data_IF_180729158271
#
_entry.id   IF_180729158271
#
_cell.length_a   1.000
_cell.length_b   1.000
_cell.length_c   1.000
_cell.angle_alpha   90.00
_cell.angle_beta   90.00
_cell.angle_gamma   90.00
#
_symmetry.space_group_name_H-M   'P 1'
#
loop_
_entity.id
_entity.type
_entity.pdbx_description
1 polymer ?
#
# COMPACT_ATOMS: atom_id res chain seq x y z
N UNK A 1 13.00 28.25 11.91
CA UNK A 1 12.56 28.37 10.73
C UNK A 1 13.79 27.43 9.43
N UNK A 2 14.83 28.11 9.30
CA UNK A 2 15.69 27.57 8.21
C UNK A 2 15.77 26.08 8.97
N UNK A 3 16.69 25.50 10.08
CA UNK A 3 16.91 24.35 10.11
C UNK A 3 15.95 23.32 10.52
N UNK A 4 14.57 23.61 10.51
CA UNK A 4 13.60 23.09 10.89
C UNK A 4 13.20 22.37 9.54
N UNK A 5 13.46 23.07 8.62
CA UNK A 5 12.82 22.90 6.85
C UNK A 5 14.08 21.94 6.53
N UNK A 6 15.24 22.14 6.77
CA UNK A 6 16.77 21.19 6.29
C UNK A 6 16.83 20.04 7.14
N UNK A 7 16.75 20.30 8.39
CA UNK A 7 16.94 18.63 9.79
C UNK A 7 15.65 18.22 9.36
N UNK A 8 14.44 18.93 9.41
CA UNK A 8 13.35 18.07 9.10
C UNK A 8 12.53 17.77 8.25
N UNK A 9 11.66 18.65 7.50
CA UNK A 9 10.93 18.57 6.62
C UNK A 9 12.06 17.49 5.25
N UNK A 10 12.81 17.99 4.50
CA UNK A 10 13.32 17.36 3.61
C UNK A 10 13.77 16.03 3.60
N UNK A 11 14.62 15.37 4.65
CA UNK A 11 14.88 14.36 5.25
C UNK A 11 13.62 13.59 5.51
N UNK A 12 12.91 14.03 6.18
CA UNK A 12 11.69 12.87 6.58
C UNK A 12 10.60 12.37 5.26
N UNK A 13 10.82 13.75 3.90
CA UNK A 13 10.35 13.14 2.68
C UNK A 13 10.86 12.18 1.63
N UNK A 14 12.63 12.45 1.93
CA UNK A 14 13.05 11.34 1.24
C UNK A 14 13.04 10.19 1.99
N UNK A 15 12.98 9.76 3.27
CA UNK A 15 12.91 8.74 3.94
C UNK A 15 12.34 7.93 3.61
N UNK A 16 10.46 8.57 3.81
CA UNK A 16 8.93 8.30 3.63
C UNK A 16 9.20 7.42 1.79
N UNK A 17 9.62 8.27 1.10
CA UNK A 17 9.87 7.87 -0.59
C UNK A 17 10.57 6.62 -0.31
N UNK A 18 11.63 6.63 -0.18
CA UNK A 18 12.95 5.15 0.10
C UNK A 18 12.56 3.94 1.19
N UNK A 19 11.50 4.08 2.13
CA UNK A 19 10.65 3.44 2.78
C UNK A 19 9.19 2.68 1.77
N UNK A 20 8.83 3.49 0.89
CA UNK A 20 7.67 3.62 0.40
C UNK A 20 8.31 2.24 -0.81
N UNK A 21 9.43 3.08 -1.16
CA UNK A 21 9.93 2.10 -2.66
C UNK A 21 10.80 0.60 -2.34
N UNK A 22 11.23 0.73 -0.83
CA UNK A 22 11.85 -0.61 -0.58
C UNK A 22 10.21 -1.42 -0.52
N UNK A 23 9.34 -1.09 0.33
CA UNK A 23 8.25 -1.83 0.55
C UNK A 23 7.68 -2.52 -0.34
N UNK A 24 7.24 -1.65 -1.50
CA UNK A 24 7.62 -2.17 -3.12
C UNK A 24 8.06 -3.04 -3.77
N UNK A 25 9.57 -2.99 -3.71
CA UNK A 25 9.82 -3.71 -4.82
C UNK A 25 10.91 -4.70 -4.12
N UNK A 26 11.58 -3.83 -2.88
CA UNK A 26 12.76 -5.25 -2.38
C UNK A 26 11.76 -6.12 -1.36
N UNK A 27 10.15 -5.77 -0.28
CA UNK A 27 9.85 -6.45 0.77
C UNK A 27 8.86 -7.23 -0.12
N UNK A 28 8.38 -6.51 -1.26
CA UNK A 28 7.28 -6.93 -2.38
C UNK A 28 5.79 -7.33 -1.26
N UNK A 29 4.98 -6.54 -2.77
CA UNK A 29 3.78 -6.39 -1.99
C UNK A 29 2.80 -7.77 -1.65
N UNK A 30 2.78 -8.77 -1.97
CA UNK A 30 2.09 -9.72 -1.43
C UNK A 30 2.33 -10.48 0.10
N UNK A 31 3.45 -10.22 0.68
CA UNK A 31 4.27 -10.59 1.74
C UNK A 31 3.58 -9.31 2.73
N UNK A 32 3.46 -8.09 2.24
CA UNK A 32 2.93 -7.01 2.83
C UNK A 32 1.41 -7.02 2.78
N UNK A 33 0.73 -7.62 2.15
CA UNK A 33 -0.61 -8.05 2.23
C UNK A 33 -0.97 -8.75 3.20
N UNK A 34 -0.55 -10.23 3.09
CA UNK A 34 -0.33 -11.34 4.02
C UNK A 34 -0.34 -10.86 5.99
N UNK A 35 0.90 -9.42 5.89
CA UNK A 35 0.99 -9.35 7.05
C UNK A 35 0.06 -8.35 7.45
N UNK A 36 -0.45 -7.34 6.91
CA UNK A 36 -1.83 -6.91 7.39
C UNK A 36 -2.99 -7.32 7.36
N UNK A 37 -2.86 -8.65 6.62
CA UNK A 37 -4.00 -9.61 7.08
C UNK A 37 -4.15 -10.54 8.00
N UNK A 38 -2.80 -10.70 8.27
CA UNK A 38 -2.40 -11.33 10.01
C UNK A 38 -2.77 -10.40 10.71
N UNK A 39 -2.38 -8.90 10.65
CA UNK A 39 -2.18 -8.08 12.13
C UNK A 39 -3.65 -7.42 12.54
N UNK A 40 -4.72 -6.87 11.23
CA UNK A 40 -5.81 -6.43 11.19
C UNK A 40 -6.49 -7.69 11.29
N UNK A 41 -6.70 -8.98 11.24
CA UNK A 41 -7.63 -10.75 11.14
C UNK A 41 -8.62 -10.68 10.28
N UNK A 42 -8.38 -12.03 9.82
CA UNK A 42 -8.91 -12.25 8.31
C UNK A 42 -10.70 -12.11 8.59
N UNK A 43 -11.19 -12.18 9.45
CA UNK A 43 -12.93 -11.52 9.91
C UNK A 43 -13.52 -10.33 9.86
N UNK A 44 -12.78 -9.77 9.50
CA UNK A 44 -13.72 -8.26 10.17
C UNK A 44 -13.46 -7.00 9.50
N UNK A 45 -12.40 -6.85 8.51
CA UNK A 45 -12.06 -6.21 7.71
C UNK A 45 -12.82 -6.50 6.47
N UNK A 46 -13.69 -5.79 6.24
CA UNK A 46 -14.19 -5.61 5.05
C UNK A 46 -13.78 -6.26 3.50
N UNK A 47 -14.06 -7.24 2.78
CA UNK A 47 -13.46 -7.55 1.78
C UNK A 47 -13.92 -6.80 0.57
N UNK A 48 -14.30 -5.81 0.31
CA UNK A 48 -14.67 -4.80 -0.51
C UNK A 48 -13.85 -3.65 -0.56
N UNK A 49 -13.61 -3.04 0.59
CA UNK A 49 -12.26 -1.77 0.76
C UNK A 49 -11.10 -1.97 0.86
N UNK A 50 -10.35 -3.29 1.67
CA UNK A 50 -8.99 -3.31 1.41
C UNK A 50 -7.87 -3.11 0.70
N UNK A 51 -8.43 -3.30 -0.52
CA UNK A 51 -7.86 -3.48 -1.66
C UNK A 51 -7.34 -1.80 -1.84
N UNK A 52 -8.52 -1.37 -2.22
CA UNK A 52 -8.42 0.57 -2.20
C UNK A 52 -7.58 0.90 -1.30
N UNK A 53 -7.44 0.96 0.26
CA UNK A 53 -6.87 1.35 0.80
C UNK A 53 -5.13 0.61 0.81
N UNK A 54 -4.82 -0.54 0.16
CA UNK A 54 -3.53 -1.12 -0.20
C UNK A 54 -3.05 -0.48 -1.42
N UNK A 55 -3.87 0.16 -2.53
CA UNK A 55 -3.48 0.98 -3.39
C UNK A 55 -2.93 2.57 -3.24
N UNK A 56 -4.04 3.17 -1.97
CA UNK A 56 -3.97 4.20 -1.42
C UNK A 56 -2.52 4.67 -0.48
N UNK A 57 -2.08 3.08 0.24
CA UNK A 57 -0.40 3.59 0.82
C UNK A 57 0.86 2.73 -0.16
N UNK A 58 0.07 2.29 -1.27
CA UNK A 58 1.30 1.81 -2.00
C UNK A 58 1.69 2.69 -3.45
N UNK A 59 0.84 3.52 -3.61
CA UNK A 59 0.84 4.36 -4.79
C UNK A 59 0.40 5.62 -4.57
N UNK A 60 -0.52 6.08 -3.80
CA UNK A 60 -0.84 7.24 -3.51
C UNK A 60 -0.02 8.20 -2.20
N UNK A 61 0.03 7.05 -1.51
CA UNK A 61 1.68 8.07 -0.21
C UNK A 61 2.82 8.57 -1.34
N UNK A 62 3.38 7.74 -1.60
CA UNK A 62 4.48 7.86 -2.23
C UNK A 62 4.56 8.79 -3.52
N UNK A 63 3.29 8.72 -4.60
CA UNK A 63 3.20 10.10 -5.24
C UNK A 63 2.89 11.62 -4.84
N UNK A 64 2.05 11.47 -3.35
CA UNK A 64 1.81 12.59 -2.40
C UNK A 64 3.24 13.11 -1.81
N UNK A 65 3.93 12.34 -1.65
CA UNK A 65 5.40 12.83 -1.24
C UNK A 65 6.27 13.72 -2.20
N UNK A 66 5.95 12.84 -3.75
CA UNK A 66 6.56 13.46 -4.76
C UNK A 66 6.34 14.59 -4.87
N UNK A 67 5.24 14.43 -5.16
CA UNK A 67 3.96 16.18 -5.24
C UNK A 67 4.54 16.96 -4.08
N UNK A 68 4.78 16.60 -2.60
CA UNK A 68 5.11 17.79 -2.20
C UNK A 68 6.84 18.51 -2.29
N UNK A 69 7.26 17.19 -2.35
CA UNK A 69 8.94 17.70 -2.86
C UNK A 69 8.80 19.22 -4.46
N UNK A 70 7.95 18.65 -4.89
CA UNK A 70 7.72 19.57 -6.17
C UNK A 70 7.16 20.68 -5.76
N UNK A 71 6.25 20.81 -4.73
CA UNK A 71 5.15 21.83 -4.48
C UNK A 71 6.12 22.89 -3.93
N UNK A 72 6.81 21.89 -2.55
CA UNK A 72 8.22 22.40 -2.11
C UNK A 72 9.40 23.35 -3.06
N UNK A 73 9.75 22.67 -3.64
CA UNK A 73 10.80 22.83 -4.62
C UNK A 73 10.38 24.21 -5.50
N UNK A 74 9.15 24.10 -5.89
CA UNK A 74 8.01 25.57 -6.75
C UNK A 74 8.39 26.64 -5.63
N UNK A 75 7.48 26.62 -5.05
CA UNK A 75 6.76 27.48 -3.32
C UNK A 75 8.70 27.40 -2.47
N UNK A 76 9.64 27.65 -3.24
CA UNK A 76 10.63 27.89 -2.10
C UNK A 76 10.52 29.67 -2.31
N UNK A 77 9.83 30.74 -1.33
CA UNK A 77 10.16 31.48 -0.43
C UNK A 77 11.81 32.23 -0.62
N UNK A 78 12.45 32.94 -0.87
CA UNK A 78 13.86 33.09 -0.39
C UNK A 78 13.65 33.68 0.77
N UNK A 79 14.50 32.22 1.74
CA UNK A 79 14.07 32.12 3.13
C UNK A 79 14.09 33.34 3.84
N UNK A 80 13.28 34.53 4.46
CA UNK A 80 13.63 35.43 5.30
C UNK A 80 13.40 35.67 6.82
N UNK A 81 14.10 35.94 7.30
CA UNK A 81 13.99 36.18 8.99
C UNK A 81 13.35 37.58 9.31
N UNK A 82 12.45 37.69 9.17
CA UNK A 82 11.82 39.26 8.68
C UNK A 82 12.51 40.32 7.75
N UNK A 83 13.40 41.25 8.33
CA UNK A 83 14.20 42.13 6.70
C UNK A 83 15.26 40.78 6.46
N UNK A 84 15.93 39.90 7.08
CA UNK A 84 17.51 39.05 6.76
C UNK A 84 16.97 38.41 5.51
N UNK A 85 17.46 38.43 4.59
CA UNK A 85 17.77 37.24 3.28
C UNK A 85 18.84 36.26 3.52
N UNK A 86 18.68 35.04 3.83
CA UNK A 86 19.94 34.03 3.83
C UNK A 86 20.62 34.23 2.71
N UNK A 87 22.01 33.90 2.87
CA UNK A 87 22.88 33.82 1.50
C UNK A 87 22.92 32.61 0.79
N UNK A 88 23.46 32.65 -0.18
CA UNK A 88 23.46 31.45 -0.71
C UNK A 88 24.76 29.75 -0.59
N UNK A 89 25.47 30.67 0.96
CA UNK A 89 26.12 29.48 1.18
C UNK A 89 25.66 28.86 2.37
N UNK A 90 24.18 29.53 3.06
CA UNK A 90 23.60 29.27 4.02
C UNK A 90 22.74 27.74 3.91
N UNK A 91 22.22 28.18 2.18
CA UNK A 91 21.65 26.45 1.50
C UNK A 91 22.64 25.69 1.41
N UNK A 92 23.71 25.98 1.27
CA UNK A 92 24.93 24.59 0.93
C UNK A 92 25.28 23.95 2.54
N UNK A 93 25.28 24.86 3.12
CA UNK A 93 25.27 24.34 4.56
C UNK A 93 23.73 23.53 5.30
N UNK A 94 22.79 24.08 5.13
CA UNK A 94 21.17 23.13 5.05
C UNK A 94 21.41 22.34 4.08
N UNK A 95 21.80 22.03 3.43
CA UNK A 95 21.60 20.97 2.44
C UNK A 95 23.17 19.71 2.71
N UNK A 96 24.30 19.96 3.59
CA UNK A 96 24.89 19.41 3.95
C UNK A 96 24.62 18.81 5.65
N UNK A 97 23.55 19.39 5.96
CA UNK A 97 23.07 18.70 7.21
C UNK A 97 21.76 17.76 6.62
N UNK A 98 20.85 18.16 6.03
CA UNK A 98 20.47 16.83 5.77
C UNK A 98 21.12 15.61 4.60
N UNK A 99 21.75 15.66 3.63
CA UNK A 99 23.29 14.99 4.08
C UNK A 99 23.36 13.82 4.37
N UNK A 100 24.06 14.81 6.12
CA UNK A 100 24.47 13.95 7.16
C UNK A 100 23.23 13.33 8.10
N UNK A 101 22.31 13.82 8.32
CA UNK A 101 21.03 12.92 8.37
C UNK A 101 20.89 11.37 7.64
N UNK A 102 20.93 11.74 6.31
CA UNK A 102 20.77 10.80 5.36
C UNK A 102 22.29 9.91 5.36
N UNK A 103 23.02 10.24 5.60
CA UNK A 103 24.31 9.61 5.48
C UNK A 103 24.08 8.41 6.60
N UNK A 104 23.14 8.62 8.05
CA UNK A 104 23.40 7.88 9.10
C UNK A 104 22.65 6.30 8.50
N UNK A 105 21.51 6.60 7.78
CA UNK A 105 20.30 5.05 7.35
C UNK A 105 21.74 4.60 6.45
N UNK A 106 22.71 5.43 5.14
CA UNK A 106 22.94 4.57 4.69
C UNK A 106 24.24 3.74 5.10
N UNK A 107 25.16 4.41 5.95
CA UNK A 107 26.15 3.65 6.76
C UNK A 107 26.26 2.94 7.30
N UNK A 108 24.53 2.57 8.18
CA UNK A 108 24.23 1.13 8.82
C UNK A 108 23.57 0.34 7.61
N UNK A 109 23.13 0.87 6.64
CA UNK A 109 22.92 -0.14 5.89
C UNK A 109 24.11 -0.83 4.95
N UNK A 110 25.38 -0.06 4.64
CA UNK A 110 26.46 -0.81 4.27
C UNK A 110 27.10 -1.45 5.11
N UNK A 111 27.08 -0.96 6.46
CA UNK A 111 28.11 -1.70 7.85
C UNK A 111 27.03 -2.89 7.39
N UNK A 112 25.83 -3.18 7.84
CA UNK A 112 25.01 -4.59 7.70
C UNK A 112 25.39 -5.12 6.56
N UNK A 113 25.83 -5.44 5.62
CA UNK A 113 26.04 -5.64 3.98
C UNK A 113 27.55 -6.51 4.39
N UNK A 114 28.07 -5.10 4.45
CA UNK A 114 29.96 -5.87 5.34
C UNK A 114 29.57 -7.02 5.98
N UNK A 115 29.29 -6.88 7.15
CA UNK A 115 29.13 -7.73 8.44
C UNK A 115 28.30 -9.29 7.89
N UNK A 116 27.46 -8.65 7.23
CA UNK A 116 26.61 -10.30 6.45
C UNK A 116 27.29 -11.49 5.82
N UNK A 117 28.06 -10.49 5.05
CA UNK A 117 28.43 -10.90 3.64
C UNK A 117 29.95 -11.35 3.86
N UNK A 118 30.69 -10.70 4.89
CA UNK A 118 31.89 -10.81 5.04
C UNK A 118 32.27 -11.89 6.63
N UNK A 119 31.58 -11.76 6.90
CA UNK A 119 31.34 -12.66 8.39
C UNK A 119 30.50 -13.75 9.02
N UNK A 120 29.10 -13.49 8.44
CA UNK A 120 28.20 -14.31 8.03
C UNK A 120 28.38 -14.83 6.59
N UNK A 121 29.22 -14.70 5.32
CA UNK A 121 29.23 -15.38 4.65
C UNK A 121 28.09 -15.92 3.22
N UNK A 122 27.16 -14.73 3.64
CA UNK A 122 25.81 -15.61 3.45
C UNK A 122 25.75 -14.39 1.57
N UNK A 123 24.91 -14.84 1.20
CA UNK A 123 24.45 -14.21 -0.62
C UNK A 123 23.55 -13.56 -0.77
N UNK A 124 23.88 -12.48 -1.30
CA UNK A 124 23.30 -10.95 -1.11
C UNK A 124 22.06 -11.08 -1.13
N UNK A 125 20.88 -12.79 -1.75
CA UNK A 125 19.98 -12.38 -1.45
C UNK A 125 19.31 -13.05 -0.72
N UNK A 126 20.01 -13.49 0.10
CA UNK A 126 19.72 -13.94 1.52
C UNK A 126 19.88 -12.31 2.68
N UNK A 127 19.96 -11.51 2.40
CA UNK A 127 19.82 -10.16 3.06
C UNK A 127 18.34 -9.26 2.59
N UNK A 128 18.12 -9.24 1.38
CA UNK A 128 16.70 -8.78 0.58
C UNK A 128 15.74 -10.10 1.45
N UNK A 129 15.97 -11.00 1.42
CA UNK A 129 14.81 -11.77 1.96
C UNK A 129 14.47 -11.33 3.40
N UNK A 130 13.59 -11.34 4.12
CA UNK A 130 13.01 -10.96 5.00
C UNK A 130 13.70 -12.23 6.19
N UNK A 131 13.65 -11.86 7.47
CA UNK A 131 14.18 -12.64 8.42
C UNK A 131 13.34 -14.06 9.20
N UNK A 132 13.86 -14.91 8.83
CA UNK A 132 13.28 -16.62 9.36
C UNK A 132 12.34 -16.04 10.44
N UNK A 133 12.68 -15.47 11.44
CA UNK A 133 12.21 -15.43 12.85
C UNK A 133 11.30 -14.49 13.12
N UNK A 134 10.59 -13.72 11.69
CA UNK A 134 10.06 -12.90 11.71
C UNK A 134 8.69 -13.16 11.74
N UNK A 135 7.54 -12.40 12.55
CA UNK A 135 6.19 -12.96 12.37
C UNK A 135 5.54 -13.29 14.28
N UNK A 136 4.15 -13.28 14.13
CA UNK A 136 3.80 -13.39 15.30
C UNK A 136 4.15 -14.09 16.57
N UNK A 137 4.48 -14.47 17.86
CA UNK A 137 5.14 -14.59 18.98
C UNK A 137 4.49 -15.89 19.04
N UNK A 138 2.96 -16.55 19.00
CA UNK A 138 2.92 -17.55 18.95
C UNK A 138 2.64 -18.63 17.87
N UNK A 139 3.04 -19.32 18.16
CA UNK A 139 3.16 -20.83 17.68
C UNK A 139 2.13 -21.20 16.05
N UNK A 140 0.89 -20.89 17.00
CA UNK A 140 -0.39 -21.02 16.21
C UNK A 140 -0.64 -20.22 15.17
N UNK A 141 -0.22 -19.19 15.39
CA UNK A 141 -0.75 -17.69 14.16
C UNK A 141 0.31 -17.73 13.18
N UNK A 142 1.68 -18.02 13.91
CA UNK A 142 2.89 -18.60 13.19
C UNK A 142 2.26 -19.26 12.04
N UNK A 143 2.13 -20.54 12.54
CA UNK A 143 1.83 -21.81 11.45
C UNK A 143 0.05 -20.95 10.49
N UNK A 144 -0.73 -20.47 11.58
CA UNK A 144 -1.50 -19.82 10.15
C UNK A 144 -0.97 -18.60 9.15
N UNK A 145 -0.04 -18.38 9.48
CA UNK A 145 0.58 -17.13 8.60
C UNK A 145 1.33 -18.20 7.24
N UNK A 146 1.94 -19.34 7.49
CA UNK A 146 2.44 -20.10 6.44
C UNK A 146 1.41 -20.37 5.60
N UNK A 147 0.23 -20.47 5.51
CA UNK A 147 -0.92 -21.10 5.21
C UNK A 147 -1.46 -20.11 4.27
N UNK A 148 -1.17 -18.73 4.51
CA UNK A 148 -1.67 -17.41 3.65
C UNK A 148 -0.78 -17.49 2.83
N UNK A 149 0.85 -17.83 2.30
CA UNK A 149 1.53 -17.60 1.83
C UNK A 149 0.91 -17.68 0.06
N UNK A 150 0.67 -16.54 -0.63
CA UNK A 150 0.40 -16.28 -1.65
C UNK A 150 1.39 -16.54 -2.68
N UNK A 151 1.43 -16.79 -3.90
CA UNK A 151 2.66 -16.89 -4.71
C UNK A 151 3.51 -15.30 -5.55
N UNK A 152 4.13 -15.32 -6.09
CA UNK A 152 4.47 -13.68 -6.63
C UNK A 152 4.06 -13.75 -7.85
N UNK A 153 2.97 -13.07 -7.45
CA UNK A 153 2.27 -11.50 -8.23
C UNK A 153 2.26 -10.44 -7.82
N UNK A 154 2.39 -9.45 -8.47
CA UNK A 154 3.21 -8.01 -8.38
C UNK A 154 1.62 -7.23 -8.54
N UNK A 155 1.98 -6.30 -7.06
CA UNK A 155 0.61 -5.33 -6.54
C UNK A 155 -0.24 -5.21 -7.78
N UNK A 156 0.05 -4.77 -8.96
CA UNK A 156 -0.65 -4.45 -9.90
C UNK A 156 -1.50 -5.47 -10.90
N UNK A 157 -0.62 -6.47 -10.83
CA UNK A 157 -1.31 -8.05 -11.52
C UNK A 157 -2.30 -8.48 -10.33
N UNK A 158 -2.40 -8.69 -9.14
CA UNK A 158 -2.93 -8.89 -8.27
C UNK A 158 -4.64 -8.49 -8.11
N UNK A 159 -4.23 -6.98 -7.78
CA UNK A 159 -5.26 -6.13 -8.45
C UNK A 159 -5.90 -5.86 -9.27
N UNK A 160 -5.41 -5.83 -10.46
CA UNK A 160 -6.03 -6.25 -11.63
C UNK A 160 -6.87 -7.63 -12.19
N UNK A 161 -6.52 -8.31 -11.46
CA UNK A 161 -6.88 -9.75 -11.34
C UNK A 161 -8.42 -9.69 -10.41
N UNK A 162 -8.07 -8.71 -9.62
CA UNK A 162 -9.35 -8.96 -8.34
C UNK A 162 -10.58 -7.53 -8.71
N UNK A 163 -9.97 -6.74 -9.68
CA UNK A 163 -10.82 -5.90 -10.12
C UNK A 163 -11.26 -6.13 -11.27
N UNK A 164 -10.94 -7.11 -11.77
CA UNK A 164 -11.39 -7.97 -13.64
C UNK A 164 -12.69 -8.50 -12.69
N UNK A 165 -12.05 -9.62 -11.81
CA UNK A 165 -13.07 -10.70 -11.24
C UNK A 165 -14.33 -9.85 -10.58
N UNK A 166 -14.11 -8.61 -10.11
CA UNK A 166 -14.99 -7.86 -9.20
C UNK A 166 -16.13 -7.62 -10.34
N UNK A 167 -15.49 -7.19 -11.64
CA UNK A 167 -16.08 -6.24 -12.52
C UNK A 167 -16.83 -7.55 -13.42
N UNK A 168 -16.64 -8.75 -13.50
CA UNK A 168 -17.19 -10.43 -14.30
C UNK A 168 -18.24 -10.29 -12.99
N UNK A 169 -18.33 -10.27 -11.54
CA UNK A 169 -19.15 -10.95 -10.69
C UNK A 169 -20.70 -9.48 -10.84
N UNK A 170 -19.92 -8.79 -11.02
CA UNK A 170 -21.02 -7.88 -10.86
C UNK A 170 -21.87 -7.50 -12.40
N UNK A 171 -21.40 -8.02 -12.43
CA UNK A 171 -21.86 -8.39 -14.46
C UNK A 171 -22.94 -9.64 -14.31
N UNK A 172 -22.27 -11.03 -14.60
CA UNK A 172 -23.22 -12.08 -13.64
C UNK A 172 -24.46 -11.69 -12.85
N UNK A 173 -23.91 -10.83 -11.75
CA UNK A 173 -25.15 -10.85 -10.85
C UNK A 173 -26.68 -9.51 -11.19
N UNK A 174 -26.11 -8.71 -12.03
CA UNK A 174 -26.80 -7.57 -12.89
C UNK A 174 -27.51 -8.84 -13.96
N UNK A 175 -27.05 -9.29 -14.83
CA UNK A 175 -27.40 -10.48 -15.94
C UNK A 175 -28.28 -11.46 -15.56
N UNK A 176 -28.30 -11.74 -13.82
CA UNK A 176 -29.33 -12.86 -13.40
C UNK A 176 -30.21 -12.32 -12.75
N UNK A 177 -30.08 -10.64 -11.90
CA UNK A 177 -31.25 -9.87 -11.92
C UNK A 177 -31.95 -9.73 -13.07
N UNK A 178 -31.81 -9.68 -14.06
CA UNK A 178 -32.37 -8.55 -15.53
C UNK A 178 -33.27 -10.38 -16.26
N UNK A 179 -32.28 -11.47 -16.11
CA UNK A 179 -33.06 -12.95 -16.27
C UNK A 179 -34.28 -12.92 -15.54
N UNK A 180 -34.30 -13.00 -14.10
CA UNK A 180 -35.16 -13.27 -13.39
C UNK A 180 -36.37 -12.59 -13.72
N UNK A 181 -36.24 -11.06 -13.76
CA UNK A 181 -37.13 -10.27 -13.79
C UNK A 181 -38.16 -10.51 -15.44
N UNK A 182 -37.32 -10.59 -16.35
CA UNK A 182 -37.97 -10.93 -17.58
C UNK A 182 -38.58 -12.65 -17.23
N UNK A 183 -38.35 -13.81 -16.80
CA UNK A 183 -39.19 -14.69 -16.04
C UNK A 183 -40.12 -14.15 -15.51
N UNK A 184 -40.11 -13.39 -14.34
CA UNK A 184 -41.16 -12.47 -13.65
C UNK A 184 -42.41 -12.78 -14.49
N UNK A 185 -42.08 -11.47 -15.63
CA UNK A 185 -42.93 -10.31 -16.23
C UNK A 185 -43.43 -12.08 -17.03
N UNK A 186 -43.01 -13.15 -17.84
CA UNK A 186 -43.14 -14.15 -18.43
C UNK A 186 -43.91 -14.56 -18.23
N UNK A 187 -44.14 -14.93 -16.56
CA UNK A 187 -44.71 -15.61 -15.86
C UNK A 187 -45.99 -15.18 -15.70
N UNK A 188 -45.74 -13.79 -14.95
CA UNK A 188 -47.37 -12.74 -14.94
C UNK A 188 -48.24 -12.77 -16.38
N UNK A 189 -47.48 -12.47 -17.86
CA UNK A 189 -48.04 -12.47 -18.67
C UNK A 189 -48.57 -13.60 -19.14
N UNK A 190 -48.52 -14.65 -18.89
CA UNK A 190 -48.64 -16.47 -18.98
C UNK A 190 -49.77 -16.98 -18.15
N UNK A 191 -49.92 -16.56 -16.97
CA UNK A 191 -50.99 -16.62 -16.43
C UNK A 191 -52.47 -15.66 -16.57
N UNK A 192 -53.72 -16.70 -17.01
CA UNK A 192 -54.86 -15.67 -17.05
C UNK A 192 -55.29 -15.53 -15.61
N UNK A 193 -55.51 -13.95 -15.22
CA UNK A 193 -56.58 -13.33 -14.57
C UNK A 193 -57.79 -14.52 -14.15
N UNK A 194 -57.86 -15.32 -13.65
CA UNK A 194 -59.08 -16.75 -13.38
C UNK A 194 -59.38 -15.91 -11.83
N UNK A 195 -60.39 -14.88 -12.47
CA UNK A 195 -61.55 -14.19 -11.16
C UNK A 195 -62.58 -15.49 -11.20
N UNK A 196 -63.29 -15.63 -9.68
CA UNK A 196 -64.49 -15.80 -9.01
C UNK A 196 -64.48 -17.27 -9.44
N UNK A 197 -63.82 -17.90 -8.25
CA UNK A 197 -64.19 -19.36 -7.17
C UNK A 197 -63.71 -18.99 -6.26
N UNK A 198 -64.88 -18.58 -5.31
CA UNK A 198 -65.95 -18.74 -4.60
C UNK A 198 -66.40 -17.41 -3.91
N UNK A 199 -68.14 -17.34 -3.61
CA UNK A 199 -68.29 -16.67 -2.44
C UNK A 199 -69.44 -16.62 -2.37
N UNK A 200 -69.97 -17.80 -1.71
CA UNK A 200 -71.40 -18.21 -1.47
C UNK A 200 -71.07 -19.66 -0.40
N UNK A 201 -71.83 -19.49 0.55
CA UNK A 201 -71.91 -20.59 2.24
C UNK A 201 -71.09 -20.43 3.04
#
# INVERSE_FOLDING_TARGET
>A
TFLDQFTGSYPAFIIGLFECICIAYIYGTCHFHEDLKAMLGSRNCGVRLYPIFQICWLFITPGIIIALIIFTSIHYPPLKLGRYTFPSWSYKLGWGLTSLILSGIVLYAIYAIIFDLLIKRKSFRALINPEKKWGPLLEQNRKKLRYYSCGQQGALVSVINLIINRSLSNQTLARSKGMAKKTYFFIAHVLPTGSNVLNSE
#
